data_IF_776183641105
#
_entry.id   IF_776183641105
#
_cell.length_a   1.000
_cell.length_b   1.000
_cell.length_c   1.000
_cell.angle_alpha   90.00
_cell.angle_beta   90.00
_cell.angle_gamma   90.00
#
_symmetry.space_group_name_H-M   'P 1'
#
loop_
_entity.id
_entity.type
_entity.pdbx_description
1 polymer ?
#
# COMPACT_ATOMS: atom_id res chain seq x y z
N UNK A 1 -15.61 -13.15 4.04
CA UNK A 1 -15.44 -12.19 2.93
C UNK A 1 -13.79 -11.02 3.75
N UNK A 2 -12.66 -11.00 3.40
CA UNK A 2 -11.32 -11.14 3.69
C UNK A 2 -10.95 -9.27 3.58
N UNK A 3 -10.66 -8.52 4.61
CA UNK A 3 -10.86 -7.09 4.55
C UNK A 3 -9.79 -6.35 5.32
N UNK A 4 -8.63 -5.54 4.44
CA UNK A 4 -7.94 -5.28 5.39
C UNK A 4 -8.35 -3.82 6.11
N UNK A 5 -8.95 -4.24 7.14
CA UNK A 5 -9.50 -3.58 8.34
C UNK A 5 -8.61 -3.24 9.72
N UNK A 6 -7.10 -3.55 9.77
CA UNK A 6 -6.30 -3.51 10.78
C UNK A 6 -5.40 -2.51 10.59
N UNK A 7 -5.59 -1.64 9.99
CA UNK A 7 -4.69 -0.83 9.13
C UNK A 7 -4.82 0.50 10.31
N UNK A 8 -3.78 1.03 11.02
CA UNK A 8 -3.76 2.39 11.90
C UNK A 8 -3.42 3.65 11.01
N UNK A 9 -2.50 3.12 9.96
CA UNK A 9 -1.65 4.11 9.47
C UNK A 9 -2.30 4.03 8.14
N UNK A 10 -3.30 3.83 7.54
CA UNK A 10 -3.77 3.82 6.26
C UNK A 10 -5.25 3.56 6.00
N UNK A 11 -5.77 4.58 5.68
CA UNK A 11 -7.52 4.48 5.36
C UNK A 11 -7.67 4.83 3.98
N UNK A 12 -8.79 4.43 3.67
CA UNK A 12 -9.62 4.90 2.36
C UNK A 12 -10.75 5.86 2.58
N UNK A 13 -10.28 7.31 2.66
CA UNK A 13 -11.41 8.24 3.01
C UNK A 13 -12.72 8.65 2.44
N UNK A 14 -12.07 8.33 1.08
CA UNK A 14 -13.18 9.00 -0.16
C UNK A 14 -12.90 8.20 -1.22
N UNK A 15 -13.45 7.90 -2.06
CA UNK A 15 -13.16 7.54 -3.57
C UNK A 15 -14.55 7.89 -4.52
N UNK A 16 -14.38 7.77 -5.84
CA UNK A 16 -15.42 8.67 -6.98
C UNK A 16 -14.81 9.49 -8.09
N UNK A 17 -15.60 9.64 -9.43
CA UNK A 17 -14.73 10.19 -10.52
C UNK A 17 -13.84 9.53 -10.88
N UNK A 18 -13.04 8.15 -10.76
CA UNK A 18 -11.57 8.06 -11.15
C UNK A 18 -10.82 8.07 -10.06
N UNK A 19 -10.77 8.37 -9.14
CA UNK A 19 -9.94 8.97 -8.01
C UNK A 19 -10.32 8.21 -6.43
N UNK A 20 -9.28 8.30 -5.87
CA UNK A 20 -9.62 8.14 -4.39
C UNK A 20 -8.47 8.78 -3.39
N UNK A 21 -9.23 9.11 -2.38
CA UNK A 21 -8.65 9.63 -1.61
C UNK A 21 -8.10 9.35 -0.45
N UNK A 22 -6.63 8.64 -0.09
CA UNK A 22 -6.54 8.36 1.26
C UNK A 22 -5.33 8.74 2.16
N UNK A 23 -5.69 8.20 3.77
CA UNK A 23 -4.48 8.85 4.25
C UNK A 23 -3.58 7.85 4.40
N UNK A 24 -1.92 7.96 4.23
CA UNK A 24 -0.78 7.47 4.19
C UNK A 24 -0.31 7.66 5.63
N UNK A 25 -0.18 7.43 6.82
CA UNK A 25 0.06 7.92 7.84
C UNK A 25 -0.45 9.39 8.34
N UNK A 26 0.52 10.41 7.84
CA UNK A 26 0.30 11.88 8.06
C UNK A 26 0.03 12.67 6.70
N UNK A 27 0.28 11.35 6.02
CA UNK A 27 -0.03 12.52 4.43
C UNK A 27 -1.81 12.38 3.83
N UNK A 28 -2.06 12.84 3.18
CA UNK A 28 -3.36 12.80 2.64
C UNK A 28 -3.05 12.72 0.82
N UNK A 29 -3.45 12.09 0.09
CA UNK A 29 -3.00 11.28 -1.21
C UNK A 29 -4.34 11.18 -1.80
N UNK A 30 -4.04 12.20 -3.22
CA UNK A 30 -5.52 11.44 -4.27
C UNK A 30 -4.29 10.67 -5.42
N UNK A 31 -5.24 9.90 -5.61
CA UNK A 31 -4.78 8.89 -6.44
C UNK A 31 -5.68 8.33 -8.10
N UNK A 32 -5.17 8.23 -9.33
CA UNK A 32 -6.49 7.20 -9.58
C UNK A 32 -6.95 6.08 -9.36
N UNK A 33 -8.02 5.53 -9.83
CA UNK A 33 -8.77 4.45 -9.32
C UNK A 33 -9.68 3.71 -10.31
N UNK A 34 -9.56 3.55 -11.32
CA UNK A 34 -10.32 3.97 -12.42
C UNK A 34 -12.09 2.93 -12.55
N UNK A 35 -11.75 2.25 -11.00
CA UNK A 35 -12.41 1.44 -10.71
C UNK A 35 -13.84 2.48 -9.92
N UNK A 36 -13.33 2.98 -9.60
CA UNK A 36 -13.98 3.99 -8.72
C UNK A 36 -15.11 4.82 -9.88
N UNK A 37 -16.11 4.10 -10.33
CA UNK A 37 -16.88 4.84 -11.82
C UNK A 37 -17.75 6.03 -11.24
N UNK A 38 -18.20 5.55 -10.04
CA UNK A 38 -19.46 6.64 -9.66
C UNK A 38 -18.83 7.81 -8.87
N UNK A 39 -19.86 8.73 -8.99
CA UNK A 39 -19.73 10.21 -9.11
C UNK A 39 -19.44 10.32 -7.27
N UNK A 40 -18.99 11.35 -6.84
CA UNK A 40 -18.82 11.60 -5.24
C UNK A 40 -18.85 13.20 -5.26
N UNK A 41 -19.59 13.87 -4.44
CA UNK A 41 -19.29 15.52 -4.09
C UNK A 41 -18.35 15.89 -3.70
N UNK A 42 -16.86 15.29 -3.29
CA UNK A 42 -15.83 15.27 -2.91
C UNK A 42 -15.80 16.04 -1.81
N UNK A 43 -16.95 15.86 -0.51
CA UNK A 43 -17.21 16.58 0.27
C UNK A 43 -16.24 16.54 1.40
N UNK A 44 -15.12 15.45 1.41
CA UNK A 44 -14.10 15.44 2.20
C UNK A 44 -12.97 16.45 2.26
N UNK A 45 -12.61 17.09 3.09
CA UNK A 45 -11.73 18.45 3.19
C UNK A 45 -10.44 17.64 2.64
N UNK A 46 -9.83 16.25 2.92
CA UNK A 46 -8.87 16.56 2.13
C UNK A 46 -8.73 16.33 0.82
N UNK A 47 -9.49 16.29 0.04
CA UNK A 47 -9.11 16.66 -1.34
C UNK A 47 -8.89 17.72 -2.35
N UNK A 48 -9.48 18.53 -1.29
CA UNK A 48 -8.79 20.55 -1.46
C UNK A 48 -7.19 20.13 -1.04
N UNK A 49 -6.90 19.50 0.37
CA UNK A 49 -5.64 19.65 0.92
C UNK A 49 -4.87 18.71 1.15
N UNK A 50 -4.88 17.43 0.02
CA UNK A 50 -3.85 16.96 0.02
C UNK A 50 -2.58 16.83 -0.39
N UNK A 51 -1.72 16.16 0.17
CA UNK A 51 -0.39 16.60 0.37
C UNK A 51 0.47 16.39 -1.00
N UNK A 52 -0.06 15.67 -1.69
CA UNK A 52 0.25 14.88 -2.83
C UNK A 52 -0.70 14.14 -3.81
N UNK A 53 -0.81 15.12 -5.32
CA UNK A 53 -1.82 14.05 -5.88
C UNK A 53 -0.96 13.63 -7.05
N UNK A 54 -1.52 12.34 -7.70
CA UNK A 54 -0.90 11.79 -9.07
C UNK A 54 -1.69 11.98 -10.00
N UNK A 55 -1.30 12.78 -11.30
CA UNK A 55 -1.97 12.73 -12.52
C UNK A 55 -1.21 11.89 -13.58
N UNK A 56 -2.79 11.53 -14.07
CA UNK A 56 -2.47 10.44 -15.23
C UNK A 56 -1.92 11.57 -16.62
N UNK A 57 -1.29 10.68 -16.98
CA UNK A 57 -0.91 11.26 -18.36
C UNK A 57 -2.13 10.52 -19.75
N UNK A 58 -2.52 11.21 -20.71
CA UNK A 58 -3.28 10.48 -21.49
C UNK A 58 -1.77 9.55 -22.66
N UNK A 59 -1.19 10.06 -22.40
CA UNK A 59 -0.16 9.09 -23.18
C UNK A 59 0.46 7.99 -22.50
N UNK A 60 0.02 7.46 -21.27
CA UNK A 60 0.55 6.74 -20.28
C UNK A 60 1.89 7.38 -19.21
N UNK A 61 1.86 6.59 -18.35
CA UNK A 61 2.47 7.33 -16.92
C UNK A 61 1.78 8.20 -16.07
N UNK A 62 2.45 8.98 -16.04
CA UNK A 62 2.18 10.55 -15.28
C UNK A 62 3.19 10.98 -14.45
N UNK A 63 2.42 12.06 -13.41
CA UNK A 63 3.07 12.98 -12.34
C UNK A 63 2.86 13.36 -11.48
N UNK A 64 3.60 13.30 -10.09
CA UNK A 64 3.20 13.53 -8.95
C UNK A 64 3.50 15.18 -8.52
N UNK A 65 2.44 15.49 -7.80
CA UNK A 65 2.20 17.30 -7.44
C UNK A 65 2.49 16.66 -5.66
N UNK A 66 3.72 16.57 -5.43
CA UNK A 66 4.42 16.77 -4.14
C UNK A 66 4.76 17.55 -3.51
N UNK A 67 5.16 19.30 -3.98
CA UNK A 67 5.58 20.16 -3.11
C UNK A 67 5.49 19.78 -1.25
N UNK A 68 3.91 19.65 -1.21
CA UNK A 68 4.08 19.43 0.20
C UNK A 68 4.20 17.62 0.78
N UNK A 69 4.95 17.12 0.09
CA UNK A 69 5.22 15.50 0.83
C UNK A 69 6.62 15.61 1.30
N UNK A 70 6.74 14.55 1.96
CA UNK A 70 8.22 14.66 2.76
C UNK A 70 8.96 13.63 1.63
N UNK A 71 9.76 13.53 1.22
CA UNK A 71 10.57 12.51 0.44
C UNK A 71 10.45 11.12 0.70
N UNK A 72 10.13 10.87 1.73
CA UNK A 72 9.67 9.30 2.41
C UNK A 72 8.97 9.51 3.78
N UNK A 73 8.24 8.70 4.37
CA UNK A 73 7.42 8.49 5.29
C UNK A 73 7.70 6.99 5.73
N UNK A 74 6.99 6.68 7.26
CA UNK A 74 6.90 5.24 7.40
C UNK A 74 5.50 5.07 7.68
N UNK A 75 5.02 3.96 7.40
CA UNK A 75 3.73 3.09 7.24
C UNK A 75 3.81 2.12 8.31
N UNK A 76 2.93 1.80 9.40
CA UNK A 76 3.07 0.64 10.43
C UNK A 76 1.78 -0.16 10.10
N UNK A 77 1.84 -1.59 9.85
CA UNK A 77 0.94 -2.34 10.13
C UNK A 77 1.08 -3.67 11.18
N UNK A 78 1.03 -3.42 12.38
CA UNK A 78 0.86 -4.70 13.38
C UNK A 78 2.55 -4.03 13.66
N UNK A 79 3.35 -5.22 13.83
CA UNK A 79 4.70 -5.12 14.08
C UNK A 79 5.67 -5.07 12.86
N UNK A 80 4.76 -4.33 12.19
CA UNK A 80 5.29 -4.44 10.39
C UNK A 80 5.93 -2.81 10.11
N UNK A 81 6.57 -2.45 9.94
CA UNK A 81 7.22 -0.78 9.61
C UNK A 81 7.75 -1.08 8.15
N UNK A 82 6.88 0.19 7.25
CA UNK A 82 7.26 0.17 6.02
C UNK A 82 7.79 1.56 5.41
N UNK A 83 8.73 1.77 4.53
CA UNK A 83 9.02 2.93 3.99
C UNK A 83 8.22 3.23 2.77
N UNK A 84 7.64 4.52 3.12
CA UNK A 84 6.75 4.75 1.71
C UNK A 84 7.28 6.43 0.59
N UNK A 85 7.46 6.38 -0.06
CA UNK A 85 7.60 7.25 -0.82
C UNK A 85 6.76 7.30 -2.47
N UNK A 86 7.37 8.67 -2.79
CA UNK A 86 6.29 8.85 -3.92
C UNK A 86 7.07 8.05 -4.93
N UNK A 87 6.40 7.17 -6.00
CA UNK A 87 7.53 6.49 -6.85
C UNK A 87 7.02 7.44 -8.47
N UNK A 88 7.98 6.51 -9.32
CA UNK A 88 7.57 6.87 -10.90
C UNK A 88 6.02 6.81 -11.53
N UNK A 89 5.39 6.11 -10.45
CA UNK A 89 3.85 5.66 -11.15
C UNK A 89 2.76 6.25 -9.90
N UNK A 90 1.67 6.15 -10.06
CA UNK A 90 0.87 6.40 -8.97
C UNK A 90 1.15 5.52 -7.76
N UNK A 91 2.44 4.78 -7.69
CA UNK A 91 2.31 4.25 -6.16
C UNK A 91 3.40 4.47 -5.93
N UNK A 92 3.60 4.29 -4.07
CA UNK A 92 4.06 4.27 -2.93
C UNK A 92 4.81 3.59 -2.77
N UNK A 93 4.89 2.77 -2.83
CA UNK A 93 5.93 1.09 -3.11
C UNK A 93 5.35 0.25 -1.76
N UNK A 94 4.21 0.57 -1.54
CA UNK A 94 3.00 -0.59 -0.35
C UNK A 94 1.89 -0.36 -0.97
N UNK A 95 0.84 -1.83 -1.32
CA UNK A 95 -0.28 -2.05 -1.62
C UNK A 95 -0.87 -2.40 -0.32
N UNK A 96 -1.57 -1.54 0.83
CA UNK A 96 -2.20 -1.78 2.16
C UNK A 96 -3.00 -2.99 1.76
N UNK A 97 -3.94 -3.02 0.61
CA UNK A 97 -5.22 -4.03 0.57
C UNK A 97 -4.16 -5.38 0.69
N UNK A 98 -3.07 -6.05 0.51
CA UNK A 98 -2.30 -7.09 0.49
C UNK A 98 -2.20 -7.81 1.87
N UNK A 99 -2.23 -6.63 3.11
CA UNK A 99 -2.81 -6.71 4.74
C UNK A 99 -2.80 -8.53 4.86
N UNK A 100 -3.90 -8.62 4.36
CA UNK A 100 -5.49 -9.61 4.56
C UNK A 100 -3.93 -11.09 4.18
N UNK A 101 -3.02 -11.00 2.87
CA UNK A 101 -2.67 -11.84 2.30
C UNK A 101 -1.57 -12.21 3.32
N UNK A 102 -0.92 -11.43 4.04
CA UNK A 102 -0.04 -11.24 4.96
C UNK A 102 -0.31 -11.71 6.04
N UNK A 103 -1.21 -12.02 6.38
CA UNK A 103 -1.98 -12.12 8.22
C UNK A 103 -2.43 -13.62 7.90
N UNK A 104 -2.47 -13.89 6.44
CA UNK A 104 -3.26 -15.29 6.19
C UNK A 104 -1.39 -16.02 6.04
N UNK A 105 -0.71 -15.38 5.54
CA UNK A 105 0.64 -15.96 5.42
C UNK A 105 1.22 -16.38 6.88
N UNK A 106 1.45 -15.13 7.75
CA UNK A 106 1.95 -15.12 8.58
C UNK A 106 1.01 -16.58 9.53
N UNK A 107 0.08 -16.40 9.54
CA UNK A 107 -0.94 -17.25 10.50
C UNK A 107 -0.62 -18.97 10.32
N UNK A 108 -0.56 -19.33 8.68
CA UNK A 108 -0.14 -21.00 8.38
C UNK A 108 1.04 -20.86 8.56
N UNK A 109 2.30 -19.85 8.49
CA UNK A 109 3.84 -20.29 9.09
C UNK A 109 3.50 -20.65 10.64
N UNK A 110 3.07 -20.01 11.24
CA UNK A 110 3.04 -20.15 12.66
C UNK A 110 2.32 -21.37 13.25
N UNK A 111 1.14 -21.48 12.60
CA UNK A 111 0.36 -23.02 12.46
C UNK A 111 1.14 -24.39 12.26
N UNK A 112 2.54 -24.07 11.78
CA UNK A 112 2.94 -25.43 11.07
C UNK A 112 3.33 -26.14 11.68
N UNK A 113 3.86 -25.77 13.39
CA UNK A 113 4.86 -26.80 13.65
C UNK A 113 6.23 -27.40 13.13
N UNK A 114 6.32 -26.93 12.16
CA UNK A 114 7.68 -27.02 11.17
C UNK A 114 8.66 -25.82 10.40
N UNK A 115 9.73 -25.86 9.85
CA UNK A 115 10.20 -25.22 8.99
C UNK A 115 9.57 -24.97 8.32
N UNK A 116 9.14 -23.27 7.54
CA UNK A 116 8.12 -23.26 6.44
C UNK A 116 9.13 -22.65 5.45
N UNK A 117 9.55 -23.00 4.27
CA UNK A 117 9.93 -22.23 2.87
C UNK A 117 8.83 -21.44 2.47
N UNK A 118 8.92 -20.47 2.28
CA UNK A 118 8.13 -19.41 1.16
C UNK A 118 8.93 -18.84 0.11
N UNK A 119 8.10 -19.17 -1.17
CA UNK A 119 8.75 -18.25 -2.51
C UNK A 119 7.71 -17.43 -2.60
N UNK A 120 8.29 -16.28 -2.73
CA UNK A 120 7.51 -14.68 -3.18
C UNK A 120 7.60 -14.94 -4.80
N UNK A 121 6.96 -15.10 -5.64
CA UNK A 121 7.03 -14.42 -6.92
C UNK A 121 6.93 -13.04 -7.54
N UNK A 122 6.03 -12.66 -6.52
CA UNK A 122 6.03 -10.99 -6.80
C UNK A 122 6.06 -10.18 -5.88
N UNK A 123 7.36 -9.99 -5.34
CA UNK A 123 8.10 -9.46 -3.85
C UNK A 123 7.48 -7.74 -3.87
N UNK A 124 7.65 -7.19 -5.31
CA UNK A 124 7.30 -5.81 -5.47
C UNK A 124 8.57 -5.51 -4.48
N UNK A 125 7.99 -4.51 -3.27
CA UNK A 125 9.49 -3.84 -2.36
C UNK A 125 9.23 -5.04 -1.00
N UNK A 126 8.60 -5.99 -1.34
CA UNK A 126 9.50 -7.32 -0.16
C UNK A 126 8.28 -7.20 0.68
N UNK A 127 7.23 -6.13 1.05
CA UNK A 127 6.27 -6.41 2.08
C UNK A 127 5.46 -7.20 2.62
N UNK A 128 5.53 -8.26 1.76
CA UNK A 128 4.93 -10.02 2.09
C UNK A 128 6.28 -10.76 2.53
N UNK A 129 7.32 -10.49 2.18
CA UNK A 129 8.50 -11.34 2.14
C UNK A 129 8.92 -10.94 3.72
N UNK A 130 8.84 -9.57 3.74
CA UNK A 130 9.29 -9.04 5.50
C UNK A 130 8.27 -10.13 6.47
N UNK A 131 7.12 -9.85 6.09
CA UNK A 131 5.61 -10.39 6.75
C UNK A 131 5.64 -12.14 7.15
N UNK A 132 6.37 -12.43 5.97
CA UNK A 132 6.61 -13.91 6.38
C UNK A 132 7.44 -14.07 6.85
N UNK A 133 9.22 -13.53 6.94
CA UNK A 133 9.90 -13.95 7.72
C UNK A 133 10.11 -13.34 9.03
N UNK A 134 8.95 -12.79 9.30
CA UNK A 134 8.59 -12.37 10.80
C UNK A 134 8.32 -13.32 11.76
N UNK A 135 7.37 -13.92 10.93
CA UNK A 135 6.69 -15.66 11.51
C UNK A 135 7.57 -16.57 10.99
N UNK A 136 8.56 -17.08 10.10
CA UNK A 136 9.41 -18.11 9.83
C UNK A 136 10.85 -18.35 10.14
N UNK A 137 11.41 -18.89 10.86
CA UNK A 137 13.06 -19.11 10.85
C UNK A 137 13.57 -19.00 9.73
N UNK A 138 13.16 -19.86 8.77
CA UNK A 138 13.75 -19.98 7.34
C UNK A 138 13.38 -19.18 5.99
N UNK A 139 14.15 -18.05 5.79
CA UNK A 139 13.11 -17.30 4.24
C UNK A 139 14.39 -17.74 2.86
N UNK A 140 13.60 -17.77 2.33
CA UNK A 140 14.46 -17.69 0.87
C UNK A 140 13.46 -16.79 -0.04
N UNK A 141 14.07 -15.32 -0.74
CA UNK A 141 13.00 -14.61 -1.78
C UNK A 141 14.29 -15.08 -3.06
N UNK A 142 13.83 -15.50 -3.84
CA UNK A 142 15.10 -15.16 -5.10
C UNK A 142 14.51 -13.55 -5.48
N UNK A 143 15.31 -12.72 -5.69
CA UNK A 143 14.96 -11.76 -6.27
C UNK A 143 15.16 -11.60 -7.68
N UNK A 144 13.89 -11.59 -8.62
CA UNK A 144 14.22 -11.10 -10.51
C UNK A 144 15.27 -9.82 -10.08
N UNK A 145 16.77 -10.09 -10.94
CA UNK A 145 17.00 -8.95 -10.99
C UNK A 145 16.74 -8.66 -12.34
#
# INVERSE_FOLDING_TARGET
>A
MWIADKWEDYELLDCGGGEKLERWGRQILVRPDPQAIWETPHANRGWKNAQGRYHRSSTGGGHWDKEKLPEQWQMRYRDLTFQCKPMNFKHTGLFPEQAVNWDFAREKIEQADRPIRVLNLFAYTGAASVACAKSCLLYTSPSPR
#
